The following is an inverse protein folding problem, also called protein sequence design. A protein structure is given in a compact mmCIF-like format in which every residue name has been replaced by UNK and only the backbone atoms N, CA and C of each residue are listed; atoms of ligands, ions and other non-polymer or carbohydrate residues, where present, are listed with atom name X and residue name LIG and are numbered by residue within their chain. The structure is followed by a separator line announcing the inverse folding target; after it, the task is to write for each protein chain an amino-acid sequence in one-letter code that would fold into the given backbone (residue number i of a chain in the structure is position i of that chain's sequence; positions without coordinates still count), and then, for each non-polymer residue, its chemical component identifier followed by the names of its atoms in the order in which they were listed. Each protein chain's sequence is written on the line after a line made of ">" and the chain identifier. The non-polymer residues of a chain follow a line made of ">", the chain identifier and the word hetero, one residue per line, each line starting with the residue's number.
data_IF_190815473946
#
_entry.id   IF_190815473946
#
_cell.length_a   1.000
_cell.length_b   1.000
_cell.length_c   1.000
_cell.angle_alpha   90.00
_cell.angle_beta   90.00
_cell.angle_gamma   90.00
#
_symmetry.space_group_name_H-M   'P 1'
#
loop_
_entity.id
_entity.type
_entity.pdbx_description
1 polymer ?
#
# COMPACT_ATOMS: atom_id res chain seq x y z
N UNK A 1 4.80 22.21 11.42
CA UNK A 1 6.11 21.05 12.20
C UNK A 1 5.77 19.98 12.67
N UNK A 2 5.91 18.94 11.54
CA UNK A 2 5.59 17.35 11.89
C UNK A 2 6.26 17.00 12.19
N UNK A 3 5.30 15.79 13.45
CA UNK A 3 6.75 15.09 14.62
C UNK A 3 6.12 13.31 13.48
N UNK A 4 7.04 13.19 13.53
CA UNK A 4 7.69 11.83 12.98
C UNK A 4 7.28 10.50 13.91
N UNK A 5 6.69 9.61 13.83
CA UNK A 5 7.10 8.98 15.32
C UNK A 5 7.28 7.32 14.13
N UNK A 6 8.18 6.16 14.80
CA UNK A 6 8.72 5.45 13.83
C UNK A 6 8.07 4.39 14.55
N UNK A 7 7.04 3.56 14.60
CA UNK A 7 7.12 2.38 15.25
C UNK A 7 7.48 1.14 14.89
N UNK A 8 7.97 0.03 15.77
CA UNK A 8 8.45 -1.47 14.95
C UNK A 8 7.36 -2.18 15.88
N UNK A 9 6.49 -3.12 14.73
CA UNK A 9 5.35 -3.65 15.33
C UNK A 9 5.94 -4.87 15.10
N UNK A 10 6.31 -6.05 16.15
CA UNK A 10 6.99 -6.98 16.30
C UNK A 10 6.10 -8.43 15.44
N UNK A 11 6.16 -9.49 14.80
CA UNK A 11 5.45 -10.32 13.99
C UNK A 11 4.88 -11.27 15.40
N UNK A 12 5.88 -11.71 16.02
CA UNK A 12 4.81 -11.91 17.31
C UNK A 12 3.69 -11.61 18.06
N UNK A 13 2.67 -12.28 18.06
CA UNK A 13 0.79 -12.17 18.49
C UNK A 13 0.75 -11.30 19.62
N UNK A 14 2.14 -11.28 20.67
CA UNK A 14 2.02 -10.79 22.22
C UNK A 14 2.93 -9.95 21.93
N UNK A 15 3.69 -9.40 21.28
CA UNK A 15 4.88 -8.53 21.38
C UNK A 15 4.25 -7.06 21.42
N UNK A 16 4.39 -5.81 22.40
CA UNK A 16 3.45 -4.70 21.94
C UNK A 16 4.33 -4.04 20.98
N UNK A 17 4.21 -3.20 20.19
CA UNK A 17 4.62 -2.30 19.15
C UNK A 17 5.66 -1.39 20.11
N UNK A 18 6.81 -0.71 19.67
CA UNK A 18 8.11 -0.54 20.40
C UNK A 18 8.06 0.71 19.54
N UNK A 19 8.54 2.06 20.11
CA UNK A 19 8.27 3.15 19.30
C UNK A 19 9.91 3.49 18.94
N UNK A 20 10.66 3.22 18.11
CA UNK A 20 11.95 3.14 17.73
C UNK A 20 12.72 4.30 17.74
N UNK A 21 11.72 5.23 16.85
CA UNK A 21 12.29 6.84 16.29
C UNK A 21 11.51 7.89 16.77
N UNK A 22 11.64 8.71 16.95
CA UNK A 22 10.80 10.17 16.79
C UNK A 22 11.67 11.23 16.68
N UNK A 23 10.90 12.08 15.77
CA UNK A 23 11.75 13.78 15.69
C UNK A 23 11.35 14.23 14.69
N UNK A 24 11.24 15.79 14.76
CA UNK A 24 10.28 17.14 14.41
C UNK A 24 11.01 17.28 12.99
N UNK A 25 10.36 16.99 12.36
CA UNK A 25 10.26 17.89 11.18
C UNK A 25 9.48 19.39 10.16
N UNK A 26 10.43 19.63 9.51
CA UNK A 26 9.75 21.23 8.75
C UNK A 26 8.74 20.76 7.82
N UNK A 27 8.49 19.30 7.59
CA UNK A 27 8.04 18.55 6.50
C UNK A 27 8.33 18.63 5.19
N UNK A 28 9.90 19.24 5.21
CA UNK A 28 10.78 19.35 4.00
C UNK A 28 11.48 18.31 3.50
N UNK A 29 11.16 16.66 3.97
CA UNK A 29 11.65 15.58 3.98
C UNK A 29 12.00 14.90 2.03
N UNK A 30 12.93 14.79 1.61
CA UNK A 30 12.93 13.87 0.51
C UNK A 30 12.49 12.39 0.11
N UNK A 31 12.66 11.80 -0.97
CA UNK A 31 12.28 10.09 -0.98
C UNK A 31 14.01 9.80 -0.84
N UNK A 32 14.77 10.73 -0.65
CA UNK A 32 16.00 10.44 -0.42
C UNK A 32 16.27 10.28 1.22
N UNK A 33 15.81 11.54 2.08
CA UNK A 33 15.85 11.24 3.00
C UNK A 33 15.34 10.14 3.64
N UNK A 34 14.08 10.06 3.49
CA UNK A 34 13.31 8.76 3.40
C UNK A 34 13.92 7.30 3.45
N UNK A 35 14.71 6.84 2.48
CA UNK A 35 15.44 5.84 2.17
C UNK A 35 16.68 5.74 3.28
N UNK A 36 17.71 7.13 2.96
CA UNK A 36 18.65 6.81 4.22
C UNK A 36 18.12 6.28 5.34
N UNK A 37 17.07 7.22 5.90
CA UNK A 37 16.51 6.91 7.09
C UNK A 37 16.01 5.41 7.02
N UNK A 38 15.70 4.61 6.50
CA UNK A 38 15.14 3.39 6.60
C UNK A 38 16.20 2.10 6.18
N UNK A 39 17.49 2.66 5.42
CA UNK A 39 18.66 1.85 5.63
C UNK A 39 19.35 2.07 7.15
N UNK A 40 19.67 3.22 7.74
CA UNK A 40 19.99 3.47 8.85
C UNK A 40 19.04 2.33 9.79
N UNK A 41 17.64 2.67 9.99
CA UNK A 41 16.77 1.49 10.64
C UNK A 41 17.13 0.30 11.13
N UNK A 42 17.31 -0.24 9.71
CA UNK A 42 17.50 -1.65 9.19
C UNK A 42 18.97 -2.43 9.69
N UNK A 43 19.88 -1.18 9.33
CA UNK A 43 21.70 -1.99 9.79
C UNK A 43 21.45 -1.90 11.43
N UNK A 44 20.56 -1.13 11.87
CA UNK A 44 21.18 -1.03 13.55
C UNK A 44 19.79 -2.17 14.30
N UNK A 45 18.68 -2.05 13.96
CA UNK A 45 18.12 -3.53 14.34
C UNK A 45 19.18 -4.36 13.98
N UNK A 46 19.39 -4.63 13.00
CA UNK A 46 19.89 -6.09 12.43
C UNK A 46 21.28 -6.20 13.18
N UNK A 47 21.94 -5.12 13.77
CA UNK A 47 23.38 -5.13 14.30
C UNK A 47 22.63 -5.62 15.84
N UNK A 48 21.60 -5.70 16.18
CA UNK A 48 21.00 -6.20 17.92
C UNK A 48 20.06 -7.77 17.80
N UNK A 49 20.49 -8.07 16.56
CA UNK A 49 19.55 -9.41 16.42
C UNK A 49 18.24 -9.23 15.72
N UNK A 50 17.69 -8.08 15.40
CA UNK A 50 16.08 -7.95 15.23
C UNK A 50 16.26 -7.77 14.06
N UNK A 51 15.51 -8.93 12.87
CA UNK A 51 15.31 -8.69 11.30
C UNK A 51 14.16 -7.88 10.92
N UNK A 52 14.40 -6.67 10.69
CA UNK A 52 13.36 -6.15 9.99
C UNK A 52 12.89 -6.86 8.59
N UNK A 53 11.74 -7.56 8.45
CA UNK A 53 10.88 -8.41 7.40
C UNK A 53 10.24 -7.27 6.13
N UNK A 54 9.88 -6.31 6.65
CA UNK A 54 9.20 -5.37 6.32
C UNK A 54 8.81 -3.81 6.55
N UNK A 55 8.59 -2.92 5.61
CA UNK A 55 8.24 -1.80 6.30
C UNK A 55 6.64 -0.87 5.80
N UNK A 56 6.05 0.11 6.60
CA UNK A 56 5.16 0.26 6.37
C UNK A 56 4.70 1.94 6.69
N UNK A 57 3.58 2.04 5.75
CA UNK A 57 3.39 3.56 5.53
C UNK A 57 2.35 4.03 5.38
N UNK A 58 1.55 5.59 6.28
CA UNK A 58 0.18 5.90 5.64
C UNK A 58 0.52 7.03 4.61
N UNK A 59 0.72 6.47 3.24
CA UNK A 59 0.16 7.29 2.58
C UNK A 59 0.81 8.42 2.17
N UNK A 60 1.86 9.05 2.40
CA UNK A 60 3.07 10.26 1.84
C UNK A 60 3.50 9.58 0.94
N UNK A 61 3.49 10.62 0.40
CA UNK A 61 4.04 10.68 -1.33
C UNK A 61 5.01 10.63 -1.61
N UNK A 62 6.21 10.60 -0.01
CA UNK A 62 7.81 10.15 -0.48
C UNK A 62 8.01 9.05 0.14
N UNK A 63 7.60 8.68 1.08
CA UNK A 63 7.57 7.35 1.55
C UNK A 63 6.95 6.23 0.39
N UNK A 64 5.89 6.56 -0.53
CA UNK A 64 4.88 6.11 -1.17
C UNK A 64 6.48 5.94 -2.55
N UNK A 65 7.00 7.30 -2.48
CA UNK A 65 7.82 7.01 -3.95
C UNK A 65 9.37 6.27 -3.69
N UNK A 66 9.63 6.03 -2.30
CA UNK A 66 10.73 5.22 -1.88
C UNK A 66 10.05 3.97 -1.91
N UNK A 67 8.84 3.22 -1.61
CA UNK A 67 8.25 1.88 -1.97
C UNK A 67 8.40 1.49 -2.98
N UNK A 68 8.11 2.32 -4.12
CA UNK A 68 7.34 2.04 -5.65
C UNK A 68 9.09 1.89 -5.95
N UNK A 69 10.53 2.62 -5.61
CA UNK A 69 11.71 2.46 -5.71
C UNK A 69 11.89 0.98 -5.50
N UNK A 70 11.82 0.69 -4.33
CA UNK A 70 12.52 -0.69 -3.38
C UNK A 70 11.54 -1.73 -3.63
N UNK A 71 10.58 -1.85 -4.29
CA UNK A 71 9.89 -2.47 -4.37
C UNK A 71 10.11 -3.35 -5.98
N UNK A 72 10.50 -2.53 -6.91
CA UNK A 72 10.64 -2.33 -8.36
C UNK A 72 9.16 -2.58 -9.02
N UNK A 73 8.43 -1.75 -8.45
CA UNK A 73 7.02 -1.91 -9.19
C UNK A 73 7.04 -1.19 -10.63
N UNK A 74 6.79 -1.62 -11.52
CA UNK A 74 7.01 -1.19 -12.85
C UNK A 74 8.24 -1.63 -13.61
N UNK A 75 9.27 -1.96 -12.97
CA UNK A 75 10.40 -2.00 -13.72
C UNK A 75 10.05 -3.54 -14.62
N UNK A 76 10.38 -2.75 -15.83
CA UNK A 76 10.39 -4.33 -16.75
C UNK A 76 11.21 -5.36 -16.42
N UNK A 77 10.88 -6.67 -16.53
CA UNK A 77 11.73 -7.97 -16.11
C UNK A 77 12.67 -7.94 -17.46
N UNK A 78 13.86 -8.63 -17.04
CA UNK A 78 14.94 -9.24 -17.80
C UNK A 78 14.32 -10.80 -17.92
N UNK A 79 13.99 -11.24 -19.21
CA UNK A 79 13.81 -12.55 -19.65
C UNK A 79 13.83 -13.59 -18.59
N UNK A 80 12.82 -14.12 -18.23
CA UNK A 80 12.67 -15.38 -17.60
C UNK A 80 12.51 -16.36 -18.15
N UNK A 81 13.36 -17.21 -18.18
CA UNK A 81 13.30 -19.27 -19.02
C UNK A 81 11.77 -19.22 -17.97
N UNK A 82 11.50 -20.67 -18.99
CA UNK A 82 9.94 -21.20 -18.04
C UNK A 82 9.99 -21.97 -17.25
N UNK A 83 11.21 -21.98 -16.78
CA UNK A 83 11.49 -23.15 -15.50
C UNK A 83 11.15 -21.68 -14.29
N UNK A 84 11.18 -21.13 -14.06
CA UNK A 84 11.41 -20.07 -12.91
C UNK A 84 10.26 -19.98 -12.28
N UNK A 85 9.86 -19.88 -10.95
CA UNK A 85 8.87 -19.58 -9.95
C UNK A 85 8.71 -17.78 -10.90
N UNK A 86 9.08 -16.78 -11.62
CA UNK A 86 8.61 -15.81 -12.13
C UNK A 86 8.11 -15.86 -12.95
N UNK A 87 8.26 -17.03 -13.98
CA UNK A 87 7.97 -17.08 -15.58
C UNK A 87 6.54 -17.76 -15.13
N UNK A 88 6.64 -18.83 -13.95
CA UNK A 88 4.77 -19.04 -13.96
C UNK A 88 3.99 -17.92 -13.04
N UNK A 89 4.23 -17.28 -12.30
CA UNK A 89 4.14 -16.80 -11.60
C UNK A 89 3.18 -15.24 -12.62
N UNK A 90 3.88 -14.89 -13.55
CA UNK A 90 3.79 -13.60 -15.38
C UNK A 90 2.57 -14.36 -15.75
N UNK A 91 2.84 -15.68 -16.41
CA UNK A 91 2.04 -16.01 -17.23
C UNK A 91 0.56 -16.17 -16.58
N UNK A 92 0.42 -16.21 -15.53
CA UNK A 92 -0.55 -15.86 -14.87
C UNK A 92 -1.31 -14.92 -14.36
N UNK A 93 -0.25 -14.06 -14.25
CA UNK A 93 -0.84 -12.27 -14.26
C UNK A 93 -0.26 -11.78 -14.90
N UNK A 94 -1.14 -11.80 -16.11
CA UNK A 94 -0.52 -10.77 -17.61
C UNK A 94 -0.84 -9.46 -17.17
N UNK A 95 0.40 -8.70 -17.23
CA UNK A 95 -0.31 -7.05 -16.66
C UNK A 95 0.92 -6.78 -15.88
N UNK A 96 0.89 -7.73 -14.70
CA UNK A 96 1.85 -7.25 -13.76
C UNK A 96 3.56 -6.93 -14.08
N UNK A 97 3.53 -6.46 -13.68
CA UNK A 97 5.50 -5.69 -14.07
C UNK A 97 5.79 -5.08 -12.57
N UNK A 98 6.87 -6.07 -11.98
CA UNK A 98 7.42 -6.35 -10.51
C UNK A 98 7.92 -7.29 -10.21
N UNK A 99 9.38 -6.56 -9.52
CA UNK A 99 10.16 -7.92 -9.49
C UNK A 99 9.87 -8.79 -7.86
N UNK A 100 10.03 -10.10 -8.02
CA UNK A 100 9.75 -11.13 -6.96
C UNK A 100 10.79 -10.79 -5.53
N UNK A 101 10.59 -10.92 -4.58
CA UNK A 101 11.23 -10.04 -3.60
C UNK A 101 10.33 -11.33 -2.29
N UNK A 102 11.80 -12.34 -1.73
CA UNK A 102 11.83 -12.79 -0.30
C UNK A 102 11.75 -11.97 0.75
N UNK A 103 11.85 -10.61 0.54
CA UNK A 103 12.72 -9.59 1.77
C UNK A 103 12.38 -8.25 1.30
N UNK A 104 12.26 -7.52 2.86
CA UNK A 104 12.14 -5.83 2.76
C UNK A 104 10.65 -5.48 2.24
N UNK A 105 9.68 -6.64 2.73
CA UNK A 105 8.02 -6.10 2.07
C UNK A 105 7.76 -4.67 2.17
N UNK A 106 7.12 -3.63 1.29
CA UNK A 106 6.26 -2.61 1.36
C UNK A 106 4.89 -2.55 1.38
N UNK A 107 4.50 -2.42 2.50
CA UNK A 107 2.93 -2.17 2.68
C UNK A 107 2.83 -0.79 3.14
N UNK A 108 1.14 -0.63 2.04
CA UNK A 108 0.37 0.53 2.35
C UNK A 108 -0.72 -0.04 3.29
N UNK A 109 -1.56 0.87 4.11
CA UNK A 109 -2.40 1.34 5.86
C UNK A 109 -3.63 0.79 4.48
N UNK A 110 -4.17 0.00 4.31
CA UNK A 110 -5.35 -0.72 3.74
C UNK A 110 -6.45 -0.03 3.81
N UNK A 111 -7.39 0.13 5.23
CA UNK A 111 -7.43 1.86 5.42
C UNK A 111 -7.71 3.03 4.27
N UNK A 112 -6.32 3.37 4.48
CA UNK A 112 -6.07 4.59 3.55
C UNK A 112 -6.42 4.32 1.81
N UNK A 113 -6.12 3.17 1.97
CA UNK A 113 -6.36 2.54 0.25
C UNK A 113 -7.44 2.81 -0.49
N UNK A 114 -8.60 1.98 0.83
CA UNK A 114 -9.67 2.07 0.84
C UNK A 114 -10.28 3.44 1.03
N UNK A 115 -10.02 4.19 1.46
CA UNK A 115 -10.56 5.22 1.42
C UNK A 115 -10.07 6.13 0.33
N UNK A 116 -9.14 6.03 -0.28
CA UNK A 116 -8.50 6.82 -1.82
C UNK A 116 -9.43 5.94 -3.17
N UNK A 117 -10.00 4.92 -2.97
CA UNK A 117 -10.37 4.15 -3.96
C UNK A 117 -11.96 4.40 -3.89
N UNK A 118 -12.38 4.86 -2.83
CA UNK A 118 -13.76 5.35 -2.73
C UNK A 118 -13.69 6.71 -3.09
N UNK A 119 -13.35 7.48 -2.24
CA UNK A 119 -13.03 9.21 -3.19
C UNK A 119 -12.98 9.11 -4.22
N UNK A 120 -12.54 8.60 -5.04
CA UNK A 120 -11.87 8.37 -7.14
C UNK A 120 -13.10 7.90 -7.58
N UNK A 121 -13.63 6.90 -7.18
CA UNK A 121 -14.58 6.14 -7.36
C UNK A 121 -16.14 7.48 -7.37
N UNK A 122 -16.49 7.59 -5.68
CA UNK A 122 -17.62 8.81 -6.22
C UNK A 122 -17.63 10.06 -6.63
N UNK A 123 -16.14 10.40 -6.54
CA UNK A 123 -15.97 11.86 -7.42
C UNK A 123 -16.84 12.09 -8.58
N UNK A 124 -16.63 11.14 -9.91
CA UNK A 124 -16.68 10.91 -11.25
C UNK A 124 -15.77 9.67 -11.92
N UNK A 125 -14.86 9.58 -11.17
CA UNK A 125 -13.75 8.50 -12.01
C UNK A 125 -15.04 7.13 -12.56
N UNK A 126 -14.64 6.58 -13.41
CA UNK A 126 -15.23 5.74 -14.49
C UNK A 126 -13.91 4.83 -13.74
N UNK A 127 -13.56 3.57 -12.93
CA UNK A 127 -12.83 2.57 -12.80
C UNK A 127 -13.21 1.43 -13.87
N UNK A 128 -12.03 1.42 -14.75
CA UNK A 128 -11.91 -0.09 -15.48
C UNK A 128 -11.28 -1.17 -14.85
N UNK A 129 -12.34 -1.92 -14.87
CA UNK A 129 -11.82 -3.39 -14.01
C UNK A 129 -11.97 -5.02 -15.28
N UNK A 130 -10.47 -4.41 -16.10
CA UNK A 130 -10.61 -5.68 -17.25
C UNK A 130 -11.32 -4.76 -18.09
N UNK A 131 -12.27 -5.66 -19.26
CA UNK A 131 -12.79 -5.47 -19.76
C UNK A 131 -14.25 -4.77 -19.57
N UNK A 132 -14.48 -4.46 -18.40
CA UNK A 132 -16.14 -3.85 -17.50
C UNK A 132 -15.43 -1.83 -16.91
N UNK A 133 -16.17 -1.34 -17.20
CA UNK A 133 -16.49 -0.15 -16.44
C UNK A 133 -17.57 -0.30 -15.43
N UNK A 134 -17.16 0.31 -14.28
CA UNK A 134 -17.57 0.56 -13.22
C UNK A 134 -17.90 2.04 -12.99
N UNK A 135 -18.79 2.83 -12.49
CA UNK A 135 -19.75 4.22 -12.14
C UNK A 135 -19.92 4.33 -10.83
N UNK A 136 -20.65 4.85 -10.35
CA UNK A 136 -21.26 5.45 -9.05
C UNK A 136 -22.86 4.66 -9.21
N UNK A 137 -23.18 5.54 -11.01
CA UNK A 137 -24.82 4.68 -11.19
C UNK A 137 -24.57 2.98 -10.33
N UNK A 138 -23.72 2.48 -10.65
CA UNK A 138 -23.55 0.77 -10.71
C UNK A 138 -24.20 0.40 -9.02
N UNK A 139 -23.22 1.24 -8.13
CA UNK A 139 -23.83 1.36 -6.32
C UNK A 139 -25.04 2.21 -6.36
N UNK A 140 -25.45 2.37 -7.09
CA UNK A 140 -26.84 3.14 -6.67
C UNK A 140 -28.12 2.30 -7.49
N UNK A 141 -27.87 1.25 -8.53
CA UNK A 141 -28.71 0.49 -8.70
C UNK A 141 -28.42 -1.25 -7.51
N UNK A 142 -27.15 -1.41 -7.36
CA UNK A 142 -26.73 -2.22 -6.55
C UNK A 142 -27.79 -2.12 -5.19
N UNK A 143 -27.97 -0.77 -4.67
CA UNK A 143 -28.45 -0.56 -3.72
C UNK A 143 -30.10 -0.65 -3.83
N UNK A 144 -30.56 -0.10 -5.01
CA UNK A 144 -32.32 -0.46 -5.23
C UNK A 144 -32.54 -2.26 -5.23
N UNK A 145 -31.29 -2.48 -5.84
CA UNK A 145 -32.02 -4.12 -6.77
C UNK A 145 -31.60 -5.15 -5.01
N UNK A 146 -31.10 -4.95 -4.52
CA UNK A 146 -30.07 -6.19 -3.67
C UNK A 146 -30.56 -5.52 -1.90
N UNK A 147 -30.87 -6.18 -1.34
CA UNK A 147 -30.98 -5.81 0.44
C UNK A 147 -29.33 -5.65 1.15
N UNK A 148 -29.38 -4.14 2.23
CA UNK A 148 -28.16 -4.35 3.12
C UNK A 148 -27.46 -5.01 3.29
N UNK A 149 -28.07 -6.40 3.82
CA UNK A 149 -27.76 -7.95 4.70
C UNK A 149 -27.11 -8.36 2.95
N UNK A 150 -26.98 -8.13 2.03
CA UNK A 150 -26.02 -8.74 0.90
C UNK A 150 -25.33 -8.23 0.85
N UNK A 151 -25.38 -7.18 0.47
CA UNK A 151 -24.25 -5.66 0.27
C UNK A 151 -23.58 -5.71 1.17
N UNK A 152 -24.00 -5.28 2.44
CA UNK A 152 -23.70 -4.25 3.44
C UNK A 152 -23.61 -2.61 3.55
N UNK A 153 -24.14 -2.07 2.10
CA UNK A 153 -23.74 -1.12 1.20
C UNK A 153 -24.87 -0.25 1.85
N UNK A 154 -24.80 1.23 2.45
CA UNK A 154 -26.15 2.02 2.78
C UNK A 154 -25.97 3.16 1.59
N UNK A 155 -27.06 3.53 1.38
CA UNK A 155 -27.46 5.41 0.79
C UNK A 155 -26.53 5.78 1.33
N UNK A 156 -26.13 5.78 2.68
CA UNK A 156 -25.18 7.27 3.39
C UNK A 156 -23.78 7.45 2.67
N UNK A 157 -23.72 5.60 2.29
CA UNK A 157 -21.91 5.20 1.99
C UNK A 157 -21.32 5.87 0.81
N UNK A 158 -22.57 6.52 -0.35
CA UNK A 158 -22.62 7.02 -1.07
C UNK A 158 -22.35 8.31 -1.22
N UNK A 159 -22.51 9.08 0.20
CA UNK A 159 -22.76 10.61 -0.11
C UNK A 159 -21.36 11.04 0.30
N UNK A 160 -20.93 12.23 -0.35
CA UNK A 160 -19.87 12.82 -0.44
C UNK A 160 -19.40 13.97 0.45
N UNK A 161 -20.82 13.36 1.96
CA UNK A 161 -20.90 14.74 3.20
C UNK A 161 -19.37 13.96 3.87
N UNK A 162 -19.40 12.98 4.11
CA UNK A 162 -18.31 11.99 5.27
C UNK A 162 -16.43 12.26 4.10
N UNK A 163 -16.31 14.00 4.47
CA UNK A 163 -15.16 14.22 3.91
C UNK A 163 -14.35 14.73 5.65
#
# INVERSE_FOLDING_TARGET
>A
KVIFVIMAQPMADFAPPVRICTFASDNKMTALDVKNRQHYIKEHLKSVGIEMVASGSDGDTREMKFMLQNSGLGVQLSVFTKDTDDYRFFAKCKGFACLIRMSDFDFQDVPHIITKLRNKFLKTDIIALGDYVATPNDLHILIEQKSKEKTLIRKVDLSSADK
#
